data_IF_129474112746
#
_entry.id   IF_129474112746
#
_cell.length_a   1.000
_cell.length_b   1.000
_cell.length_c   1.000
_cell.angle_alpha   90.00
_cell.angle_beta   90.00
_cell.angle_gamma   90.00
#
_symmetry.space_group_name_H-M   'P 1'
#
loop_
_entity.id
_entity.type
_entity.pdbx_description
1 polymer ?
#
# COMPACT_ATOMS: atom_id res chain seq x y z
N UNK A 1 -5.59 19.90 28.69
CA UNK A 1 -4.96 19.37 27.64
C UNK A 1 -5.36 17.83 27.95
N UNK A 2 -5.27 17.03 27.19
CA UNK A 2 -5.35 15.67 27.43
C UNK A 2 -4.09 14.87 28.07
N UNK A 3 -4.11 13.95 29.27
CA UNK A 3 -2.65 13.08 29.45
C UNK A 3 -2.10 12.28 28.73
N UNK A 4 -1.62 11.97 27.73
CA UNK A 4 -0.68 11.20 26.99
C UNK A 4 -0.09 10.11 27.45
N UNK A 5 -0.25 8.98 26.90
CA UNK A 5 0.58 7.70 28.18
C UNK A 5 1.93 7.77 28.06
N UNK A 6 2.61 8.44 27.39
CA UNK A 6 3.88 9.13 27.63
C UNK A 6 4.34 10.15 29.03
N UNK A 7 3.27 10.79 28.86
CA UNK A 7 3.13 11.82 30.42
C UNK A 7 3.07 10.41 31.60
N UNK A 8 2.52 9.93 31.62
CA UNK A 8 1.67 9.05 32.57
C UNK A 8 3.12 8.17 32.75
N UNK A 9 3.80 7.47 31.95
CA UNK A 9 4.79 6.66 32.06
C UNK A 9 6.20 7.39 32.85
N UNK A 10 6.28 8.41 32.23
CA UNK A 10 7.98 9.17 32.74
C UNK A 10 7.68 9.40 33.89
N UNK A 11 5.91 9.41 34.64
CA UNK A 11 5.80 9.57 36.15
C UNK A 11 6.47 8.27 36.94
N UNK A 12 6.41 7.55 36.08
CA UNK A 12 7.43 5.75 36.69
C UNK A 12 8.42 5.60 36.21
N UNK A 13 9.12 6.54 36.38
CA UNK A 13 11.20 6.31 36.23
C UNK A 13 11.91 6.43 37.28
N UNK A 14 13.00 5.68 37.32
CA UNK A 14 13.33 6.29 38.59
C UNK A 14 15.49 5.97 37.83
N UNK A 15 16.19 6.69 38.37
CA UNK A 15 17.73 7.13 38.00
C UNK A 15 18.05 5.80 37.33
N UNK A 16 18.47 5.46 36.61
CA UNK A 16 19.21 4.10 36.20
C UNK A 16 20.96 4.64 36.61
N UNK A 17 21.62 3.40 36.26
CA UNK A 17 22.65 3.41 36.29
C UNK A 17 23.72 3.40 35.35
N UNK A 18 23.05 2.73 34.39
CA UNK A 18 23.89 2.07 32.78
C UNK A 18 24.07 3.24 31.69
N UNK A 19 25.02 4.37 32.25
CA UNK A 19 25.71 5.37 31.45
C UNK A 19 26.83 5.89 31.93
N UNK A 20 27.05 7.05 31.26
CA UNK A 20 28.36 7.76 31.57
C UNK A 20 27.79 9.28 31.03
N UNK A 21 28.53 9.88 32.17
CA UNK A 21 28.23 11.37 31.56
C UNK A 21 28.95 12.25 30.12
N UNK A 22 28.96 13.09 29.55
CA UNK A 22 29.35 13.78 28.87
C UNK A 22 29.37 15.41 28.72
N UNK A 23 29.65 15.90 27.78
CA UNK A 23 29.76 17.21 28.20
C UNK A 23 28.11 17.41 27.69
N UNK A 24 27.84 19.17 28.22
CA UNK A 24 26.10 19.62 28.27
C UNK A 24 25.11 18.93 28.43
N UNK A 25 25.73 18.23 29.59
CA UNK A 25 24.34 17.46 29.95
C UNK A 25 23.68 16.52 29.22
N UNK A 26 25.12 15.93 28.62
CA UNK A 26 24.35 14.77 27.05
C UNK A 26 25.01 13.55 28.13
N UNK A 27 24.46 12.33 28.00
CA UNK A 27 24.23 11.31 28.61
C UNK A 27 24.79 10.41 27.04
N UNK A 28 25.74 8.81 27.54
CA UNK A 28 25.48 7.94 26.82
C UNK A 28 25.14 6.60 27.81
N UNK A 29 24.16 6.28 27.10
CA UNK A 29 23.35 4.77 27.54
C UNK A 29 24.01 3.34 27.28
N UNK A 30 24.19 2.77 28.02
CA UNK A 30 24.90 1.49 27.36
C UNK A 30 23.84 0.32 28.37
N UNK A 31 22.74 0.75 27.98
CA UNK A 31 21.84 -0.30 28.82
C UNK A 31 21.53 -1.37 27.58
N UNK A 32 21.58 -1.04 26.62
CA UNK A 32 21.76 -2.09 25.16
C UNK A 32 23.10 -1.72 24.18
N UNK A 33 23.13 -2.80 23.19
CA UNK A 33 23.66 -2.59 21.92
C UNK A 33 23.54 -1.07 20.97
N UNK A 34 22.85 -0.38 21.12
CA UNK A 34 22.59 0.97 20.55
C UNK A 34 23.43 2.42 20.81
N UNK A 35 24.00 1.74 22.38
CA UNK A 35 24.34 3.23 23.09
C UNK A 35 24.42 4.22 23.22
N UNK A 36 23.18 4.97 23.21
CA UNK A 36 22.54 5.92 22.83
C UNK A 36 22.96 7.13 23.26
N UNK A 37 23.67 7.99 22.30
CA UNK A 37 24.25 9.54 22.97
C UNK A 37 22.71 10.31 23.42
N UNK A 38 22.17 10.77 24.56
CA UNK A 38 21.24 11.04 24.61
C UNK A 38 21.06 12.75 25.47
N UNK A 39 20.94 13.66 24.84
CA UNK A 39 20.86 15.18 25.32
C UNK A 39 20.24 15.66 26.08
N UNK A 40 19.76 16.30 26.94
CA UNK A 40 18.98 16.83 27.92
C UNK A 40 17.36 16.90 27.28
N UNK A 41 16.83 16.62 28.13
CA UNK A 41 15.23 16.63 27.99
C UNK A 41 15.28 15.19 26.50
N UNK A 42 16.12 14.56 25.79
CA UNK A 42 15.97 14.25 24.80
C UNK A 42 15.74 12.21 25.52
N UNK A 43 14.92 11.37 24.50
CA UNK A 43 14.81 9.56 24.84
C UNK A 43 15.81 8.93 23.98
N UNK A 44 16.52 8.32 24.45
CA UNK A 44 16.85 6.86 23.28
C UNK A 44 16.31 6.82 22.97
N UNK A 45 16.94 5.76 21.49
CA UNK A 45 15.96 4.82 20.60
C UNK A 45 14.78 4.20 21.23
N UNK A 46 15.16 3.52 21.87
CA UNK A 46 13.58 2.75 23.22
C UNK A 46 13.14 3.30 23.31
N UNK A 47 12.81 4.63 23.41
CA UNK A 47 11.08 5.70 23.69
C UNK A 47 11.44 5.37 25.84
N UNK A 48 11.87 4.36 26.11
CA UNK A 48 11.44 4.20 27.28
C UNK A 48 12.52 4.52 28.61
N UNK A 49 13.50 5.50 27.72
CA UNK A 49 14.71 5.28 28.49
C UNK A 49 15.18 7.09 27.72
N UNK A 50 15.58 7.94 29.21
CA UNK A 50 15.48 9.13 28.19
C UNK A 50 16.46 10.11 29.51
N UNK A 51 16.76 11.25 29.25
CA UNK A 51 18.13 12.33 29.94
C UNK A 51 16.98 13.61 30.85
N UNK A 52 17.23 13.88 31.46
CA UNK A 52 16.70 14.74 32.58
C UNK A 52 17.88 15.01 33.90
N UNK A 53 17.76 16.49 33.60
CA UNK A 53 19.21 16.62 34.64
C UNK A 53 20.33 16.30 34.10
N UNK A 54 20.76 15.80 33.22
CA UNK A 54 22.43 14.57 32.85
C UNK A 54 21.93 13.64 33.65
N UNK A 55 21.09 13.19 34.06
CA UNK A 55 20.68 11.80 34.38
C UNK A 55 19.76 10.93 33.61
N UNK A 56 20.30 9.41 33.52
CA UNK A 56 19.22 8.64 32.75
C UNK A 56 17.99 8.16 33.93
N UNK A 57 17.06 8.38 33.02
CA UNK A 57 15.40 8.04 33.40
C UNK A 57 15.33 6.68 32.85
N UNK A 58 14.92 5.60 33.98
CA UNK A 58 14.95 4.51 32.88
C UNK A 58 13.16 3.50 34.08
N UNK A 59 12.23 3.14 33.14
CA UNK A 59 11.43 2.86 33.55
C UNK A 59 10.99 2.11 34.68
N UNK A 60 10.41 2.19 35.58
CA UNK A 60 9.96 1.57 36.50
C UNK A 60 8.59 1.67 37.48
N UNK A 61 8.19 0.40 38.03
CA UNK A 61 7.05 0.52 38.78
C UNK A 61 5.62 -0.38 37.94
N UNK A 62 6.22 -0.58 36.65
CA UNK A 62 5.31 -1.06 36.33
C UNK A 62 5.76 -2.47 34.81
N UNK A 63 4.85 -3.38 34.26
CA UNK A 63 5.17 -4.36 33.97
C UNK A 63 4.52 -3.90 32.24
N UNK A 64 4.40 -4.01 30.59
CA UNK A 64 4.03 -4.66 29.67
C UNK A 64 3.71 -5.56 29.29
N UNK A 65 4.54 -6.25 29.17
CA UNK A 65 4.46 -7.88 28.91
C UNK A 65 4.88 -8.89 29.99
N UNK A 66 4.36 -9.64 30.64
CA UNK A 66 5.13 -11.26 31.20
C UNK A 66 4.83 -11.94 30.97
N UNK A 67 5.82 -13.33 30.78
CA UNK A 67 5.75 -14.75 30.61
C UNK A 67 6.75 -15.56 31.03
N UNK A 68 6.16 -16.52 31.24
CA UNK A 68 7.43 -17.64 31.57
C UNK A 68 7.14 -18.91 30.43
N UNK A 69 8.27 -18.93 30.18
CA UNK A 69 8.54 -19.80 28.98
C UNK A 69 9.54 -20.65 29.25
N UNK A 70 9.53 -22.08 28.70
CA UNK A 70 11.18 -22.74 28.58
C UNK A 70 12.54 -21.65 28.45
N UNK A 71 13.96 -21.80 28.99
CA UNK A 71 14.95 -21.26 28.80
C UNK A 71 15.58 -21.39 27.32
N UNK A 72 15.27 -22.45 26.89
CA UNK A 72 15.41 -22.63 25.18
C UNK A 72 15.34 -21.79 24.46
N UNK A 73 14.48 -21.06 24.92
CA UNK A 73 13.50 -19.77 24.15
C UNK A 73 14.18 -18.77 23.98
N UNK A 74 15.35 -18.23 25.13
CA UNK A 74 16.00 -17.52 25.29
C UNK A 74 17.38 -17.27 24.65
N UNK A 75 17.95 -16.84 23.98
CA UNK A 75 19.14 -16.40 23.27
C UNK A 75 20.32 -16.65 24.36
N UNK A 76 20.16 -17.87 25.30
CA UNK A 76 21.37 -17.83 25.60
C UNK A 76 22.45 -19.56 25.59
N UNK A 77 23.20 -19.59 25.54
CA UNK A 77 23.92 -20.94 25.46
C UNK A 77 24.17 -22.04 26.49
N UNK A 78 23.31 -22.55 26.60
CA UNK A 78 23.43 -23.85 28.11
C UNK A 78 22.98 -23.12 29.41
N UNK A 79 22.49 -22.36 29.65
CA UNK A 79 21.81 -21.83 30.78
C UNK A 79 21.07 -22.61 31.05
N UNK A 80 21.05 -23.19 32.26
CA UNK A 80 20.13 -24.18 33.10
C UNK A 80 18.63 -24.90 32.16
N UNK A 81 19.23 -25.58 31.37
CA UNK A 81 18.75 -26.22 30.21
C UNK A 81 17.41 -26.60 31.24
N UNK A 82 16.18 -27.01 31.07
CA UNK A 82 15.29 -27.76 30.66
C UNK A 82 13.91 -26.72 32.08
N UNK A 83 14.59 -25.36 32.78
CA UNK A 83 13.74 -24.77 33.53
C UNK A 83 13.19 -23.35 32.73
N UNK A 84 12.19 -23.33 33.46
CA UNK A 84 11.87 -21.82 33.03
C UNK A 84 12.17 -20.59 33.37
N UNK A 85 11.74 -19.48 32.74
CA UNK A 85 12.70 -18.54 32.40
C UNK A 85 11.67 -17.25 32.47
N UNK A 86 10.99 -16.56 33.66
CA UNK A 86 10.27 -15.34 33.48
C UNK A 86 10.69 -13.97 32.64
N UNK A 87 10.05 -13.80 31.88
CA UNK A 87 9.99 -12.86 31.10
C UNK A 87 9.46 -11.50 31.13
N UNK A 88 9.69 -10.84 31.11
CA UNK A 88 9.00 -9.24 31.64
C UNK A 88 9.81 -7.88 30.90
N UNK A 89 8.96 -7.43 30.42
CA UNK A 89 9.03 -5.96 29.49
C UNK A 89 8.46 -4.68 29.55
N UNK A 90 9.18 -3.79 29.43
CA UNK A 90 8.26 -2.44 29.17
C UNK A 90 8.16 -2.06 28.44
N UNK A 91 7.12 -0.71 28.38
CA UNK A 91 6.33 -0.46 27.03
C UNK A 91 7.29 0.50 25.80
N UNK A 92 8.40 -0.24 25.53
CA UNK A 92 9.42 0.14 25.09
C UNK A 92 10.12 -1.05 23.81
N UNK A 93 10.72 -0.32 23.07
CA UNK A 93 10.79 -1.35 21.44
C UNK A 93 12.64 -0.45 21.16
N UNK A 94 13.93 -0.79 21.19
CA UNK A 94 15.09 -0.26 20.51
C UNK A 94 15.38 -1.29 19.64
N UNK A 95 14.53 -1.73 18.77
CA UNK A 95 14.44 -2.29 17.78
C UNK A 95 13.53 -1.00 16.56
N UNK A 96 14.11 -0.37 15.32
CA UNK A 96 13.14 0.15 14.66
C UNK A 96 12.95 -0.84 13.79
N UNK A 97 11.57 -0.06 13.55
CA UNK A 97 10.66 -1.45 12.30
C UNK A 97 11.41 -0.71 11.34
N UNK A 98 12.14 -2.26 10.73
CA UNK A 98 12.75 -1.41 8.92
C UNK A 98 11.25 -2.32 7.56
N UNK A 99 10.26 -1.74 8.05
CA UNK A 99 9.30 -2.21 7.54
C UNK A 99 8.78 -1.40 6.78
N UNK A 100 8.61 -1.27 5.53
CA UNK A 100 7.87 -0.11 4.95
C UNK A 100 7.27 -0.99 3.24
N UNK A 101 5.89 -0.53 2.65
CA UNK A 101 5.82 -0.59 1.66
C UNK A 101 6.34 0.90 0.62
N UNK A 102 6.49 0.81 -0.62
CA UNK A 102 6.33 2.06 -1.45
C UNK A 102 5.40 2.85 -1.11
N UNK A 103 5.01 3.98 -1.54
CA UNK A 103 3.66 5.11 -1.35
C UNK A 103 2.94 4.96 -1.92
N UNK A 104 3.43 4.33 -3.50
CA UNK A 104 2.10 3.64 -4.50
C UNK A 104 1.64 2.54 -3.94
N UNK A 105 2.25 2.09 -3.06
CA UNK A 105 0.92 0.73 -2.73
C UNK A 105 0.04 0.99 -2.55
N UNK A 106 -1.18 0.05 -3.14
CA UNK A 106 -2.16 0.21 -3.19
C UNK A 106 -3.07 -0.49 -1.44
N UNK A 107 -4.06 -0.23 -0.98
CA UNK A 107 -4.70 -0.53 0.31
C UNK A 107 -6.32 -0.43 0.51
N UNK A 108 -6.72 -1.51 0.15
CA UNK A 108 -8.24 -1.65 0.25
C UNK A 108 -8.85 -1.03 1.96
N UNK A 109 -9.61 0.07 1.67
CA UNK A 109 -10.38 0.45 2.65
C UNK A 109 -11.63 1.17 2.37
N UNK A 110 -12.15 1.90 3.70
CA UNK A 110 -13.34 2.05 4.04
C UNK A 110 -13.96 2.74 2.70
N UNK A 111 -13.20 3.41 2.45
CA UNK A 111 -12.83 4.67 1.18
C UNK A 111 -12.72 4.03 -0.58
N UNK A 112 -12.61 2.91 -0.36
CA UNK A 112 -12.28 2.29 -1.36
C UNK A 112 -10.46 1.83 -1.96
N UNK A 113 -10.01 1.61 -2.63
CA UNK A 113 -8.56 1.24 -3.17
C UNK A 113 -7.93 2.80 -2.87
N UNK A 114 -6.70 3.12 -1.51
CA UNK A 114 -6.19 3.97 -1.70
C UNK A 114 -4.13 3.62 -1.70
N UNK A 115 -3.55 4.39 -2.00
CA UNK A 115 -2.19 4.28 -2.03
C UNK A 115 -2.10 4.26 -0.51
N UNK A 116 -0.92 4.06 0.17
CA UNK A 116 -0.29 5.00 1.12
C UNK A 116 0.04 6.02 1.17
N UNK A 117 0.25 6.65 0.44
CA UNK A 117 0.26 8.03 0.11
C UNK A 117 -0.42 8.65 0.14
N UNK A 118 -1.72 8.56 -0.36
CA UNK A 118 -2.68 8.99 -0.10
C UNK A 118 -3.57 9.11 1.17
N UNK A 119 -3.15 7.55 1.82
CA UNK A 119 -3.75 7.63 3.13
C UNK A 119 -3.05 8.30 4.06
N UNK A 120 -1.70 8.40 3.94
CA UNK A 120 -0.43 9.30 4.73
C UNK A 120 -1.45 10.75 4.99
N UNK A 121 -1.73 11.14 3.86
CA UNK A 121 -2.05 12.73 3.01
C UNK A 121 -3.42 13.12 4.14
N UNK A 122 -4.32 11.82 4.23
CA UNK A 122 -5.29 12.10 5.06
C UNK A 122 -5.44 12.38 6.21
N UNK A 123 -4.19 12.44 7.11
CA UNK A 123 -4.52 12.68 8.64
C UNK A 123 -3.49 13.72 8.70
N UNK A 124 -4.42 14.70 9.31
CA UNK A 124 -3.87 16.28 9.68
C UNK A 124 -4.26 16.66 11.29
N UNK A 125 -3.45 16.75 11.92
CA UNK A 125 -1.75 17.63 11.90
C UNK A 125 -1.06 16.51 12.02
N UNK A 126 0.18 16.20 10.77
CA UNK A 126 1.52 15.32 11.18
C UNK A 126 2.03 15.29 12.19
N UNK A 127 2.84 14.22 12.83
CA UNK A 127 4.00 14.59 13.52
C UNK A 127 5.12 14.16 13.42
N UNK A 128 5.62 14.99 13.34
CA UNK A 128 7.19 14.09 13.48
C UNK A 128 8.06 13.79 14.01
N UNK A 129 8.87 12.70 13.84
CA UNK A 129 10.06 12.24 14.63
C UNK A 129 11.57 12.24 13.67
N UNK A 130 12.31 11.85 14.41
CA UNK A 130 13.78 11.75 13.50
C UNK A 130 13.83 11.21 12.84
N UNK A 131 13.20 9.99 12.67
CA UNK A 131 13.39 9.02 11.44
C UNK A 131 12.29 8.94 11.30
N UNK A 132 10.73 9.45 10.68
CA UNK A 132 9.87 9.59 9.86
C UNK A 132 9.05 10.54 10.20
N UNK A 133 7.81 10.17 9.66
CA UNK A 133 6.33 11.09 9.60
C UNK A 133 5.06 10.32 10.16
N UNK A 134 4.56 10.66 11.11
CA UNK A 134 3.32 9.76 11.34
C UNK A 134 2.19 11.16 11.43
N UNK A 135 0.87 10.30 10.25
CA UNK A 135 -0.39 10.53 10.13
C UNK A 135 -1.11 9.99 10.64
N UNK A 136 -2.21 10.37 11.45
CA UNK A 136 -3.65 10.00 11.97
C UNK A 136 -4.78 10.46 11.52
N UNK A 137 -5.21 9.62 10.25
CA UNK A 137 -6.62 9.50 9.34
C UNK A 137 -7.96 10.09 9.70
N UNK A 138 -8.67 10.98 9.93
CA UNK A 138 -9.66 10.01 10.09
C UNK A 138 -10.76 9.81 10.13
N UNK A 139 -11.55 8.47 10.41
CA UNK A 139 -12.15 7.37 10.49
C UNK A 139 -12.01 6.93 8.85
N UNK A 140 -10.45 5.87 8.96
CA UNK A 140 -9.78 5.81 7.67
C UNK A 140 -9.91 3.70 8.49
N UNK A 141 -10.59 3.16 7.85
CA UNK A 141 -10.68 1.36 8.40
C UNK A 141 -9.74 0.76 6.65
N UNK A 142 -8.91 -0.24 6.93
CA UNK A 142 -8.23 -1.04 6.32
C UNK A 142 -8.83 -2.35 5.97
N UNK A 143 -8.79 -3.29 5.39
CA UNK A 143 -9.07 -4.45 5.05
C UNK A 143 -7.60 -5.67 5.85
N UNK A 144 -8.22 -6.41 6.47
CA UNK A 144 -7.23 -7.04 7.30
C UNK A 144 -6.98 -8.07 6.76
N UNK A 145 -5.94 -9.28 7.45
CA UNK A 145 -5.72 -10.76 7.03
C UNK A 145 -7.19 -11.63 7.46
N UNK A 146 -8.05 -11.13 7.96
CA UNK A 146 -8.91 -11.89 8.29
C UNK A 146 -10.21 -11.56 7.37
N UNK A 147 -10.16 -10.64 6.45
CA UNK A 147 -10.87 -10.30 5.78
C UNK A 147 -11.77 -9.19 6.01
N UNK A 148 -11.40 -8.51 7.13
CA UNK A 148 -12.31 -7.42 7.64
C UNK A 148 -12.24 -6.25 7.94
N UNK A 149 -12.46 -5.09 7.62
CA UNK A 149 -12.33 -3.76 7.95
C UNK A 149 -11.88 -3.51 9.15
N UNK A 150 -10.78 -2.88 9.53
CA UNK A 150 -9.53 -2.56 10.59
C UNK A 150 -9.38 -1.15 10.76
N UNK A 151 -9.84 -0.27 11.71
CA UNK A 151 -9.42 1.26 12.28
C UNK A 151 -8.02 0.98 11.95
N UNK A 152 -7.75 2.11 11.14
CA UNK A 152 -6.08 2.87 10.81
C UNK A 152 -6.22 3.58 11.89
N UNK A 153 -5.21 3.09 13.10
CA UNK A 153 -4.86 4.21 14.23
C UNK A 153 -3.53 5.47 13.93
N UNK A 154 -2.71 5.18 12.97
CA UNK A 154 -1.89 5.75 12.34
C UNK A 154 -1.22 5.33 11.09
N UNK A 155 -0.87 6.37 10.02
CA UNK A 155 -0.04 5.89 8.93
C UNK A 155 1.39 6.56 9.12
N UNK A 156 2.34 5.80 8.67
CA UNK A 156 3.94 5.77 9.12
C UNK A 156 4.65 6.42 7.56
N UNK A 157 5.16 7.09 7.29
CA UNK A 157 6.25 7.57 6.33
C UNK A 157 7.61 7.58 7.44
N UNK A 158 9.07 7.40 6.43
CA UNK A 158 10.06 7.12 6.74
C UNK A 158 10.69 7.12 5.66
N UNK A 159 12.39 8.13 5.30
CA UNK A 159 13.00 8.10 4.27
C UNK A 159 13.74 6.85 4.32
N UNK A 160 13.75 6.13 3.60
CA UNK A 160 14.48 4.97 3.17
C UNK A 160 15.58 4.71 1.59
N UNK A 161 17.18 4.91 2.18
CA UNK A 161 18.24 4.37 1.30
C UNK A 161 18.57 3.09 1.16
N UNK A 162 18.60 1.78 0.07
CA UNK A 162 18.82 0.95 0.28
C UNK A 162 17.94 -0.12 -0.77
N UNK A 163 18.63 -1.06 -0.93
CA UNK A 163 17.52 -2.12 -1.78
C UNK A 163 15.85 -2.44 -1.37
N UNK A 164 15.32 -2.80 -2.49
CA UNK A 164 14.01 -2.91 -2.39
C UNK A 164 13.48 -3.90 -2.93
N UNK A 165 12.48 -4.81 -2.42
CA UNK A 165 12.39 -5.79 -2.98
C UNK A 165 11.11 -6.11 -3.71
N UNK A 166 10.72 -6.39 -5.09
CA UNK A 166 9.59 -6.68 -6.11
C UNK A 166 9.03 -7.90 -6.01
N UNK A 167 8.07 -7.85 -5.30
CA UNK A 167 7.24 -9.66 -5.30
C UNK A 167 6.53 -9.54 -6.46
N UNK A 168 6.40 -10.54 -7.50
CA UNK A 168 6.01 -10.06 -8.29
C UNK A 168 4.42 -11.86 -8.53
N UNK A 169 3.81 -11.88 -7.83
CA UNK A 169 2.72 -13.00 -7.49
C UNK A 169 2.03 -13.53 -8.99
N UNK A 170 1.79 -14.44 -9.58
CA UNK A 170 0.96 -14.41 -10.57
C UNK A 170 -0.15 -14.17 -10.52
N UNK A 171 -0.60 -13.63 -11.49
CA UNK A 171 -2.14 -12.76 -12.34
C UNK A 171 -2.67 -11.65 -11.35
N UNK A 172 -1.50 -11.45 -10.02
CA UNK A 172 -1.63 -10.42 -9.42
C UNK A 172 -0.77 -9.19 -9.54
N UNK A 173 -0.81 -7.93 -9.33
CA UNK A 173 -0.25 -6.38 -9.00
C UNK A 173 0.87 -6.71 -8.19
N UNK A 174 1.94 -6.39 -8.64
CA UNK A 174 3.74 -6.72 -7.86
C UNK A 174 3.32 -5.63 -7.28
N UNK A 175 3.74 -6.10 -5.52
CA UNK A 175 3.84 -5.26 -4.67
C UNK A 175 5.74 -5.01 -4.22
N UNK A 176 5.96 -3.72 -3.96
CA UNK A 176 6.87 -3.49 -3.58
C UNK A 176 7.45 -3.20 -2.45
N UNK A 177 8.68 -3.32 -1.62
CA UNK A 177 8.84 -3.81 -0.18
C UNK A 177 10.22 -3.54 0.45
N UNK A 178 10.80 -3.05 1.54
CA UNK A 178 12.57 -3.50 2.09
C UNK A 178 12.26 -4.78 2.50
N UNK A 179 13.45 -5.62 1.95
CA UNK A 179 13.73 -6.97 2.23
C UNK A 179 13.73 -7.29 3.77
N UNK A 180 13.47 -6.87 4.33
CA UNK A 180 12.84 -7.07 6.07
C UNK A 180 11.73 -7.12 5.83
N UNK A 181 11.07 -6.87 4.84
CA UNK A 181 9.40 -6.58 5.12
C UNK A 181 8.55 -8.34 5.11
N UNK A 182 7.87 -8.50 6.04
CA UNK A 182 6.92 -9.83 6.13
C UNK A 182 5.94 -10.15 5.43
N UNK A 183 5.84 -11.10 4.63
CA UNK A 183 4.23 -11.29 3.82
C UNK A 183 3.82 -13.15 4.20
N UNK A 184 3.24 -13.18 4.45
CA UNK A 184 2.09 -14.33 4.77
C UNK A 184 2.51 -15.51 3.48
N UNK A 185 3.22 -16.04 3.41
CA UNK A 185 3.97 -16.83 2.39
C UNK A 185 3.45 -18.41 2.98
N UNK A 186 3.47 -19.91 2.32
CA UNK A 186 3.35 -20.86 2.77
C UNK A 186 4.68 -21.39 1.01
N UNK A 187 5.36 -22.83 0.92
CA UNK A 187 5.87 -23.33 0.13
C UNK A 187 5.24 -24.57 -0.33
N UNK A 188 3.76 -25.31 0.99
CA UNK A 188 3.21 -26.13 0.91
C UNK A 188 2.26 -25.75 1.31
N UNK A 189 1.19 -25.85 0.03
CA UNK A 189 -0.54 -25.17 0.26
C UNK A 189 -1.01 -26.27 1.58
N UNK A 190 -0.77 -27.02 1.81
CA UNK A 190 -1.50 -27.66 2.73
C UNK A 190 -1.07 -27.20 4.38
N UNK A 191 -0.02 -26.35 3.99
CA UNK A 191 0.21 -25.70 5.87
C UNK A 191 -0.32 -24.76 5.80
N UNK A 192 -1.00 -23.78 6.74
CA UNK A 192 -1.18 -22.17 6.94
C UNK A 192 0.15 -21.36 6.71
N UNK A 193 -0.27 -20.52 6.17
CA UNK A 193 0.96 -19.81 5.65
C UNK A 193 1.01 -19.04 7.16
N UNK A 194 3.08 -18.41 6.61
CA UNK A 194 3.99 -17.95 8.40
C UNK A 194 4.32 -16.66 7.87
N UNK A 195 4.89 -15.55 7.97
CA UNK A 195 5.50 -14.45 7.70
C UNK A 195 6.79 -14.93 7.25
N UNK A 196 6.96 -15.18 6.11
CA UNK A 196 8.65 -14.95 5.46
C UNK A 196 8.84 -13.79 4.73
N UNK A 197 10.00 -12.84 5.20
CA UNK A 197 10.47 -12.24 5.12
C UNK A 197 11.02 -12.02 3.28
N UNK A 198 10.65 -11.03 2.73
CA UNK A 198 10.45 -10.31 1.74
C UNK A 198 12.31 -11.10 0.53
N UNK A 199 12.92 -10.81 1.25
CA UNK A 199 14.42 -11.54 0.99
C UNK A 199 14.40 -12.97 0.60
N UNK A 200 13.73 -13.27 1.56
CA UNK A 200 14.19 -15.07 1.59
C UNK A 200 13.23 -15.53 0.94
N UNK A 201 11.91 -14.87 0.08
CA UNK A 201 10.66 -15.70 -1.12
C UNK A 201 11.56 -16.22 -2.38
N UNK A 202 10.72 -17.47 -2.76
CA UNK A 202 11.43 -17.71 -3.69
C UNK A 202 10.35 -18.07 -4.69
N UNK A 203 10.28 -18.71 -6.20
CA UNK A 203 9.15 -18.94 -7.06
C UNK A 203 8.58 -20.17 -6.30
N UNK A 204 8.31 -20.90 -5.48
CA UNK A 204 7.87 -21.92 -5.12
C UNK A 204 6.92 -21.43 -3.71
N UNK A 205 6.77 -20.28 -3.35
CA UNK A 205 6.08 -19.96 -2.47
C UNK A 205 4.69 -19.13 -3.16
N UNK A 206 4.01 -19.72 -1.86
CA UNK A 206 2.57 -19.07 -2.43
C UNK A 206 2.18 -17.93 -1.34
N UNK A 207 2.07 -16.68 -2.20
CA UNK A 207 1.50 -15.96 -1.00
C UNK A 207 -0.18 -15.51 -0.29
N UNK A 208 0.04 -15.46 0.53
CA UNK A 208 -1.57 -15.69 1.19
C UNK A 208 -2.56 -14.36 0.37
N UNK A 209 -3.46 -14.55 0.14
CA UNK A 209 -4.56 -13.76 -0.49
C UNK A 209 -5.47 -13.95 0.63
N UNK A 210 -6.49 -12.81 0.94
CA UNK A 210 -8.16 -13.06 1.57
C UNK A 210 -9.30 -13.41 0.57
N UNK A 211 -9.48 -14.37 0.81
CA UNK A 211 -10.08 -15.31 -0.03
C UNK A 211 -12.00 -14.72 -0.27
N UNK A 212 -12.17 -14.18 1.36
CA UNK A 212 -13.51 -13.90 1.53
C UNK A 212 -13.43 -12.07 1.85
N UNK A 213 -14.38 -11.04 1.40
CA UNK A 213 -14.25 -9.81 1.56
C UNK A 213 -15.82 -9.49 1.96
N UNK A 214 -16.04 -9.19 3.46
CA UNK A 214 -17.12 -9.33 4.20
C UNK A 214 -17.81 -7.89 4.16
N UNK A 215 -17.06 -7.11 4.03
CA UNK A 215 -17.36 -5.62 3.52
C UNK A 215 -17.46 -5.02 1.74
N UNK A 216 -17.80 -6.65 1.05
CA UNK A 216 -18.78 -6.69 -0.09
C UNK A 216 -19.78 -7.11 -0.49
N UNK A 217 -20.67 -6.66 -0.37
CA UNK A 217 -21.99 -6.59 -1.05
C UNK A 217 -22.15 -6.60 -1.98
N UNK A 218 -23.24 -7.50 -2.70
CA UNK A 218 -23.61 -7.33 -3.98
C UNK A 218 -24.50 -6.30 -4.29
N UNK A 219 -23.94 -5.60 -5.27
CA UNK A 219 -24.86 -4.09 -5.94
C UNK A 219 -25.61 -4.04 -6.77
N UNK A 220 -26.36 -4.17 -6.63
CA UNK A 220 -27.61 -3.72 -8.24
C UNK A 220 -27.08 -2.04 -8.85
N UNK A 221 -26.10 -2.31 -9.71
CA UNK A 221 -26.50 -1.25 -10.61
C UNK A 221 -26.86 -0.72 -11.41
N UNK A 222 -28.21 0.19 -11.67
CA UNK A 222 -28.63 0.24 -12.87
C UNK A 222 -27.55 1.46 -13.65
N UNK A 223 -27.03 0.18 -14.55
CA UNK A 223 -26.45 1.07 -15.58
C UNK A 223 -26.99 2.16 -16.26
N UNK A 224 -28.03 2.36 -16.88
CA UNK A 224 -29.10 3.25 -17.56
C UNK A 224 -29.67 4.38 -16.93
N UNK A 225 -29.55 4.38 -15.79
CA UNK A 225 -29.64 5.65 -14.92
C UNK A 225 -28.36 6.57 -14.82
N UNK A 226 -27.25 5.27 -14.31
CA UNK A 226 -26.14 6.15 -14.44
C UNK A 226 -25.25 6.77 -15.75
N UNK A 227 -25.66 6.24 -16.74
CA UNK A 227 -24.97 6.99 -18.32
C UNK A 227 -25.70 7.60 -18.57
N UNK A 228 -27.47 7.28 -18.29
CA UNK A 228 -28.36 8.41 -18.74
C UNK A 228 -28.24 10.22 -19.09
N UNK A 229 -27.59 10.40 -17.79
CA UNK A 229 -26.88 11.82 -17.98
C UNK A 229 -25.77 12.23 -19.23
N UNK A 230 -24.96 10.88 -19.75
CA UNK A 230 -23.87 11.05 -20.57
C UNK A 230 -24.62 11.25 -21.71
N UNK A 231 -24.21 12.07 -22.45
CA UNK A 231 -24.25 12.38 -24.29
C UNK A 231 -22.91 11.95 -24.89
N UNK A 232 -22.54 10.50 -25.21
CA UNK A 232 -21.62 10.40 -25.99
C UNK A 232 -21.96 10.61 -27.41
N UNK A 233 -20.80 11.75 -27.49
CA UNK A 233 -20.86 11.92 -28.88
C UNK A 233 -19.39 11.27 -29.45
N UNK A 234 -19.85 10.46 -30.60
CA UNK A 234 -19.11 9.29 -31.34
C UNK A 234 -18.45 9.98 -32.78
N UNK A 235 -17.06 10.62 -32.42
CA UNK A 235 -16.69 10.84 -33.96
C UNK A 235 -16.22 9.74 -34.69
N UNK A 236 -16.33 9.22 -35.43
CA UNK A 236 -15.47 8.11 -36.66
C UNK A 236 -14.39 9.55 -37.29
N UNK A 237 -13.12 9.32 -37.29
CA UNK A 237 -12.36 10.01 -38.10
C UNK A 237 -12.72 9.12 -39.49
N UNK A 238 -12.93 9.49 -40.46
CA UNK A 238 -13.30 8.97 -42.11
C UNK A 238 -12.16 9.27 -42.64
N UNK A 239 -11.22 8.74 -43.09
CA UNK A 239 -10.30 8.75 -43.91
C UNK A 239 -10.36 9.18 -45.34
N UNK A 240 -11.89 9.62 -46.08
CA UNK A 240 -12.52 9.87 -46.36
C UNK A 240 -13.42 11.38 -46.28
N UNK A 241 -13.49 12.11 -47.41
CA UNK A 241 -14.61 13.18 -47.10
C UNK A 241 -15.40 13.12 -47.26
N UNK A 242 -16.40 13.70 -47.34
CA UNK A 242 -17.69 13.90 -47.17
C UNK A 242 -18.11 13.79 -49.05
N UNK A 243 -17.25 14.46 -50.12
CA UNK A 243 -17.07 14.54 -51.35
C UNK A 243 -16.82 13.04 -51.63
N UNK A 244 -15.97 12.29 -51.64
CA UNK A 244 -15.67 10.73 -51.74
C UNK A 244 -16.36 9.73 -51.10
N UNK A 245 -17.39 9.76 -50.57
CA UNK A 245 -18.49 9.41 -49.59
C UNK A 245 -19.73 9.41 -51.18
N UNK A 246 -19.74 10.60 -51.64
CA UNK A 246 -20.92 10.95 -52.16
C UNK A 246 -20.67 10.40 -53.70
N UNK A 247 -19.24 10.22 -54.04
CA UNK A 247 -18.61 9.96 -55.28
C UNK A 247 -18.51 8.74 -55.33
N UNK A 248 -18.36 7.76 -54.44
CA UNK A 248 -18.72 6.19 -53.44
C UNK A 248 -20.26 5.89 -54.02
N UNK A 249 -21.41 6.48 -53.73
CA UNK A 249 -22.62 6.30 -53.82
C UNK A 249 -22.78 6.54 -55.06
N UNK A 250 -22.69 7.61 -55.80
CA UNK A 250 -23.35 7.85 -57.34
C UNK A 250 -22.64 6.57 -57.92
N UNK A 251 -21.07 6.51 -57.79
CA UNK A 251 -20.63 5.03 -58.71
C UNK A 251 -21.34 4.07 -58.45
N UNK A 252 -22.23 3.77 -57.22
CA UNK A 252 -22.61 2.28 -56.49
C UNK A 252 -24.20 2.32 -57.24
N UNK A 253 -24.86 3.80 -57.53
CA UNK A 253 -26.15 3.49 -57.96
C UNK A 253 -25.74 2.92 -59.55
N UNK A 254 -24.26 3.71 -60.45
CA UNK A 254 -24.34 3.35 -61.44
C UNK A 254 -23.55 1.82 -61.56
N UNK A 255 -24.29 0.79 -61.04
CA UNK A 255 -24.17 -0.60 -60.74
C UNK A 255 -22.40 -1.36 -60.71
N UNK A 256 -21.38 0.20 -60.01
CA UNK A 256 -19.94 -0.61 -59.93
C UNK A 256 -20.11 -1.40 -58.39
N UNK A 257 -19.31 -2.16 -58.51
CA UNK A 257 -18.81 -3.30 -57.82
C UNK A 257 -18.30 -2.65 -56.65
N UNK A 258 -17.90 -3.20 -55.49
CA UNK A 258 -17.16 -2.69 -54.53
C UNK A 258 -15.30 -2.95 -54.58
N UNK A 259 -15.19 -3.84 -55.70
CA UNK A 259 -14.20 -3.72 -56.24
C UNK A 259 -13.58 -3.16 -57.34
N UNK A 260 -14.49 -2.69 -58.19
CA UNK A 260 -13.88 -1.39 -59.39
C UNK A 260 -13.84 -0.39 -58.54
N UNK A 261 -14.48 0.34 -57.94
CA UNK A 261 -14.58 1.24 -57.19
C UNK A 261 -13.47 1.79 -55.88
N UNK A 262 -12.63 0.46 -55.47
CA UNK A 262 -11.55 0.60 -54.63
C UNK A 262 -10.02 1.00 -55.23
N UNK A 263 -10.57 1.00 -56.35
CA UNK A 263 -9.11 1.56 -57.26
C UNK A 263 -8.97 3.02 -57.01
N UNK A 264 -10.13 3.65 -57.55
CA UNK A 264 -10.12 4.84 -57.13
C UNK A 264 -9.67 5.70 -55.83
N UNK A 265 -10.06 5.28 -54.68
CA UNK A 265 -9.71 6.09 -53.57
C UNK A 265 -8.80 5.14 -52.61
N UNK A 266 -7.82 4.53 -53.18
CA UNK A 266 -6.59 3.53 -53.07
C UNK A 266 -6.94 2.82 -51.61
N UNK A 267 -8.13 2.15 -51.64
CA UNK A 267 -8.92 1.55 -50.44
C UNK A 267 -9.22 0.08 -51.07
N UNK A 268 -9.18 -0.99 -49.94
CA UNK A 268 -9.88 -2.26 -50.06
C UNK A 268 -11.06 -2.17 -50.64
N UNK A 269 -11.26 -3.05 -51.47
CA UNK A 269 -12.94 -3.67 -52.10
C UNK A 269 -13.46 -3.97 -50.40
N UNK A 270 -13.22 -4.64 -49.47
CA UNK A 270 -13.68 -4.60 -48.53
C UNK A 270 -14.73 -3.51 -47.54
N UNK A 271 -13.77 -2.46 -47.17
CA UNK A 271 -13.58 -1.58 -46.61
C UNK A 271 -14.70 -0.69 -47.61
N UNK A 272 -14.30 -0.62 -48.96
CA UNK A 272 -16.11 -0.05 -49.74
C UNK A 272 -17.31 -0.79 -49.76
N UNK A 273 -16.91 -1.67 -49.77
CA UNK A 273 -18.09 -2.93 -49.52
C UNK A 273 -18.91 -2.22 -48.36
N UNK A 274 -18.28 -2.53 -46.82
CA UNK A 274 -18.62 -2.30 -45.45
C UNK A 274 -18.79 -1.01 -45.86
N UNK A 275 -18.00 0.19 -46.43
CA UNK A 275 -18.81 2.15 -45.87
C UNK A 275 -20.49 1.92 -47.24
N UNK A 276 -20.78 1.03 -48.33
CA UNK A 276 -21.56 0.92 -48.91
C UNK A 276 -22.71 0.62 -47.96
N UNK A 277 -22.58 -0.73 -47.19
CA UNK A 277 -23.89 -1.03 -46.41
C UNK A 277 -23.70 0.11 -45.64
N UNK A 278 -22.69 0.56 -44.89
CA UNK A 278 -23.47 1.77 -43.34
C UNK A 278 -23.68 2.62 -44.22
N UNK A 279 -23.47 3.44 -44.90
CA UNK A 279 -24.30 4.59 -45.74
C UNK A 279 -26.07 4.26 -45.82
N UNK A 280 -26.07 2.76 -46.98
CA UNK A 280 -27.34 2.64 -46.93
C UNK A 280 -28.12 2.25 -46.04
N UNK A 281 -27.81 2.07 -44.92
CA UNK A 281 -28.28 2.00 -43.66
C UNK A 281 -28.58 2.87 -42.89
N UNK A 282 -28.44 3.58 -43.04
CA UNK A 282 -28.15 5.59 -42.24
C UNK A 282 -27.37 5.40 -41.40
N UNK A 283 -26.04 4.63 -41.13
CA UNK A 283 -25.04 4.56 -40.71
C UNK A 283 -24.04 5.04 -40.27
N UNK A 284 -23.81 5.80 -41.45
CA UNK A 284 -22.60 7.10 -41.73
C UNK A 284 -22.40 7.81 -40.10
N UNK A 285 -23.12 8.08 -39.51
CA UNK A 285 -23.11 8.80 -38.31
C UNK A 285 -22.85 7.93 -37.09
N UNK A 286 -22.58 6.37 -37.16
CA UNK A 286 -23.02 5.53 -36.41
C UNK A 286 -21.50 4.07 -36.06
N UNK A 287 -20.79 4.60 -34.77
CA UNK A 287 -19.47 4.02 -34.51
C UNK A 287 -19.85 2.77 -33.44
N UNK A 288 -18.94 1.75 -34.32
CA UNK A 288 -18.19 0.75 -33.46
C UNK A 288 -16.61 1.35 -32.82
N UNK A 289 -16.70 1.88 -31.65
CA UNK A 289 -15.85 2.20 -30.62
C UNK A 289 -15.12 0.85 -30.16
N UNK A 290 -13.76 0.65 -30.28
CA UNK A 290 -12.82 -0.36 -28.80
C UNK A 290 -12.07 0.71 -27.50
N UNK A 291 -12.56 1.52 -28.09
CA UNK A 291 -12.40 2.30 -26.79
C UNK A 291 -13.41 3.87 -26.42
N UNK A 292 -14.09 4.13 -25.39
CA UNK A 292 -14.41 5.33 -25.02
C UNK A 292 -13.74 7.00 -25.48
N UNK A 293 -13.91 7.54 -25.88
CA UNK A 293 -13.23 8.93 -25.91
C UNK A 293 -14.59 10.37 -25.36
N UNK A 294 -14.58 11.07 -24.46
CA UNK A 294 -14.76 11.99 -24.01
C UNK A 294 -14.64 13.31 -24.63
N UNK A 295 -15.25 13.67 -25.53
CA UNK A 295 -15.35 15.72 -25.78
C UNK A 295 -15.08 16.00 -24.41
N UNK A 296 -14.59 17.11 -24.49
CA UNK A 296 -14.52 18.15 -23.25
C UNK A 296 -15.89 19.36 -23.72
N UNK A 297 -16.53 19.26 -22.92
CA UNK A 297 -17.89 19.87 -22.86
C UNK A 297 -19.37 19.56 -23.42
#
# INVERSE_FOLDING_TARGET
MATTIGDLLDKLTVRGELYRKLSEDTIECYACGHRCKIREGKRGICQVRFNQGGELRVPWGYVAALQSDPIEKKPFFHVMPGSNALTFGMLGCDFHCGYCFTGDTMVVTNRGPLSLQNAFELGVPLQKQPDGEISIPFDLQAVTSSGNLRKVKAVFRHFYEGEVVKLKPYYLPSITCTPDHRVYATDDVTVSPVPVYAKDLTKNHYLATPRSYRFSSAQLIDAASLLGSYSVTFQTPWKLSGADMKKIMDLSAAGKSSNEICGIFGKSGSYIRHLRRKIKNGWVHETKTSYPYIEDG
#
